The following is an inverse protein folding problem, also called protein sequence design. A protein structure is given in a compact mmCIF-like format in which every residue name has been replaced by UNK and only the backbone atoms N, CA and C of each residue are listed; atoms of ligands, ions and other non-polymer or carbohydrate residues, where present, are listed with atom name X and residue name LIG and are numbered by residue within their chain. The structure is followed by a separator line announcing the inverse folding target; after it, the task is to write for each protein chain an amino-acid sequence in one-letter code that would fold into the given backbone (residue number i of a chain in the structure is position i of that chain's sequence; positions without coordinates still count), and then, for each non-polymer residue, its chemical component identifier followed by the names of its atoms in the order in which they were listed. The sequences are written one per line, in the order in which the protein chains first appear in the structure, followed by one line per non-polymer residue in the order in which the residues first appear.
data_IF_536648074714
#
_entry.id   IF_536648074714
#
_cell.length_a   1.000
_cell.length_b   1.000
_cell.length_c   1.000
_cell.angle_alpha   90.00
_cell.angle_beta   90.00
_cell.angle_gamma   90.00
#
_symmetry.space_group_name_H-M   'P 1'
#
loop_
_entity.id
_entity.type
_entity.pdbx_description
1 polymer ?
#
# COMPACT_ATOMS: atom_id res chain seq x y z
N UNK A 1 11.67 -7.19 -6.22
CA UNK A 1 10.90 -5.64 -6.06
C UNK A 1 10.60 -5.63 -4.76
N UNK A 2 10.51 -4.44 -4.46
CA UNK A 2 10.62 -3.57 -3.28
C UNK A 2 9.05 -2.70 -2.77
N UNK A 3 8.85 -3.17 -2.08
CA UNK A 3 7.28 -2.92 -1.46
C UNK A 3 7.17 -2.10 -0.07
N UNK A 4 6.74 -0.81 0.00
CA UNK A 4 5.95 -0.45 0.96
C UNK A 4 4.55 -0.61 1.61
N UNK A 5 4.37 -0.98 2.79
CA UNK A 5 2.75 -1.32 2.91
C UNK A 5 2.71 -0.10 3.96
N UNK A 6 2.06 0.45 4.29
CA UNK A 6 1.09 1.37 5.10
C UNK A 6 -0.36 1.31 5.26
N UNK A 7 -0.14 1.13 6.82
CA UNK A 7 -1.55 0.62 7.51
C UNK A 7 -1.22 0.74 8.95
N UNK A 8 -2.31 1.66 9.76
CA UNK A 8 -2.71 2.67 11.17
C UNK A 8 -2.78 0.95 11.87
N UNK A 9 -3.04 0.15 11.55
CA UNK A 9 -4.11 -1.49 12.29
C UNK A 9 -2.55 -1.82 12.43
N UNK A 10 -1.95 -1.47 13.63
CA UNK A 10 -0.46 -2.58 13.53
C UNK A 10 -0.52 -3.92 13.53
N UNK A 11 -1.41 -4.52 13.99
CA UNK A 11 -1.18 -5.97 13.94
C UNK A 11 -1.62 -6.35 13.04
N UNK A 12 -2.31 -5.87 12.01
CA UNK A 12 -2.49 -6.64 10.51
C UNK A 12 -1.38 -6.21 9.79
N UNK A 13 -1.08 -4.78 9.56
CA UNK A 13 0.29 -4.77 9.31
C UNK A 13 1.65 -5.64 9.25
N UNK A 14 1.86 -5.80 10.17
CA UNK A 14 3.23 -6.74 10.77
C UNK A 14 2.93 -8.36 10.54
N UNK A 15 1.56 -8.19 10.81
CA UNK A 15 1.40 -9.52 10.15
C UNK A 15 1.51 -10.04 8.97
N UNK A 16 1.11 -9.22 8.14
CA UNK A 16 0.97 -9.22 6.68
C UNK A 16 2.20 -8.99 5.79
N UNK A 17 3.11 -8.03 6.55
CA UNK A 17 4.70 -7.86 6.09
C UNK A 17 5.33 -9.29 6.26
N UNK A 18 4.97 -9.92 7.72
CA UNK A 18 5.76 -11.04 7.80
C UNK A 18 4.99 -12.02 6.69
N UNK A 19 3.96 -12.40 6.24
CA UNK A 19 3.69 -13.00 5.31
C UNK A 19 4.05 -12.81 4.04
N UNK A 20 4.32 -11.84 3.79
CA UNK A 20 5.24 -11.69 2.20
C UNK A 20 6.70 -11.51 2.09
N UNK A 21 7.20 -11.67 3.69
CA UNK A 21 8.68 -11.81 3.78
C UNK A 21 8.70 -13.52 3.52
N UNK A 22 8.14 -14.18 4.34
CA UNK A 22 7.95 -15.55 4.54
C UNK A 22 7.84 -16.05 2.55
N UNK A 23 7.51 -15.08 1.40
CA UNK A 23 7.00 -15.62 -0.07
C UNK A 23 8.37 -14.29 -0.66
N UNK A 24 9.23 -14.23 0.09
CA UNK A 24 10.49 -13.90 -0.88
C UNK A 24 10.14 -12.23 -0.80
N UNK A 25 8.90 -11.55 -0.37
CA UNK A 25 9.00 -10.53 -0.95
C UNK A 25 9.81 -9.17 -0.13
N UNK A 26 10.18 -8.78 -0.73
CA UNK A 26 11.00 -7.13 0.23
C UNK A 26 10.51 -6.07 0.83
N UNK A 27 10.14 -5.89 1.57
CA UNK A 27 8.84 -5.19 2.13
C UNK A 27 9.54 -4.41 3.32
N UNK A 28 9.12 -3.03 3.31
CA UNK A 28 9.04 -2.44 4.52
C UNK A 28 7.48 -1.89 4.91
N UNK A 29 7.39 -1.88 6.37
CA UNK A 29 5.62 -1.31 6.52
C UNK A 29 6.05 -0.22 7.79
N UNK A 30 5.10 0.71 7.75
CA UNK A 30 5.07 2.03 8.67
C UNK A 30 3.61 1.83 8.95
N UNK A 31 3.16 2.51 10.06
CA UNK A 31 1.99 2.33 10.10
C UNK A 31 1.59 4.21 10.31
N UNK A 32 1.81 4.99 9.72
CA UNK A 32 1.52 6.10 8.99
C UNK A 32 1.56 6.75 7.99
N UNK A 33 0.85 7.65 6.96
CA UNK A 33 1.36 8.09 6.00
C UNK A 33 2.47 9.32 6.32
N UNK A 34 2.82 9.94 6.95
CA UNK A 34 4.35 10.83 7.61
C UNK A 34 5.43 10.00 6.95
N UNK A 35 5.16 8.97 8.12
CA UNK A 35 6.35 7.88 8.37
C UNK A 35 6.71 7.06 6.92
N UNK A 36 5.62 6.92 6.10
CA UNK A 36 5.71 6.36 4.65
C UNK A 36 6.68 7.46 3.56
N UNK A 37 6.27 8.80 3.78
CA UNK A 37 6.92 9.74 3.25
C UNK A 37 8.62 10.53 3.37
N UNK A 38 8.93 9.69 4.62
CA UNK A 38 9.99 10.07 5.32
C UNK A 38 10.91 8.65 4.67
N UNK A 39 10.56 7.34 4.62
CA UNK A 39 10.69 5.95 3.85
C UNK A 39 11.15 6.63 2.32
N UNK A 40 10.12 6.88 1.71
CA UNK A 40 10.11 6.85 0.21
C UNK A 40 10.95 8.25 0.17
N UNK A 41 11.56 9.10 0.82
CA UNK A 41 12.67 10.17 1.00
C UNK A 41 13.85 9.54 0.70
N UNK A 42 14.11 7.91 1.21
CA UNK A 42 15.52 7.60 1.34
C UNK A 42 15.30 6.47 0.68
N UNK A 43 14.55 5.99 0.09
CA UNK A 43 14.38 4.60 -0.67
C UNK A 43 13.27 4.54 -1.55
N UNK A 44 13.76 3.72 -2.91
CA UNK A 44 12.85 3.70 -4.11
C UNK A 44 12.05 2.99 -3.62
N UNK A 45 10.67 2.57 -3.94
CA UNK A 45 10.01 1.24 -3.89
C UNK A 45 9.27 1.14 -5.19
N UNK A 46 8.95 0.06 -5.84
CA UNK A 46 8.36 -0.59 -7.19
C UNK A 46 6.74 -0.39 -6.50
N UNK A 47 6.36 -0.76 -5.53
CA UNK A 47 5.04 -0.60 -5.45
C UNK A 47 4.69 -0.34 -3.90
N UNK A 48 3.45 0.48 -3.40
CA UNK A 48 2.57 0.88 -2.31
C UNK A 48 1.30 -0.31 -1.70
N UNK A 49 1.71 -0.65 -1.02
CA UNK A 49 0.25 -0.92 -0.52
C UNK A 49 -0.30 0.27 0.45
N UNK A 50 -1.45 0.58 0.85
CA UNK A 50 -1.78 2.15 1.42
C UNK A 50 -2.90 1.28 1.86
N UNK A 51 -3.28 1.52 3.15
CA UNK A 51 -5.09 2.15 3.65
C UNK A 51 -5.20 3.48 2.93
N UNK A 52 -6.83 2.78 2.81
CA UNK A 52 -7.24 4.09 2.38
C UNK A 52 -7.86 5.26 3.78
N UNK A 53 -7.90 4.43 4.59
CA UNK A 53 -8.80 5.10 6.32
C UNK A 53 -7.66 5.37 6.68
N UNK A 54 -6.77 6.65 7.24
CA UNK A 54 -5.62 6.33 8.22
C UNK A 54 -6.01 8.09 8.55
N UNK A 55 -5.48 7.85 9.96
CA UNK A 55 -5.43 9.07 10.76
C UNK A 55 -4.40 10.02 10.03
N UNK A 56 -4.42 11.69 10.10
CA UNK A 56 -3.70 12.04 9.71
C UNK A 56 -3.54 12.21 8.03
N UNK A 57 -2.85 11.90 7.03
CA UNK A 57 -2.21 11.76 6.02
C UNK A 57 -3.21 10.52 5.39
N UNK A 58 -4.30 10.73 4.56
CA UNK A 58 -5.23 9.55 4.30
C UNK A 58 -4.53 8.55 3.12
N UNK A 59 -4.82 7.48 2.96
CA UNK A 59 -4.16 6.50 2.05
C UNK A 59 -4.59 7.68 0.10
N UNK A 60 -5.47 8.28 0.23
CA UNK A 60 -5.32 8.41 -1.14
C UNK A 60 -4.71 10.08 -1.41
N UNK A 61 -4.44 11.06 0.25
CA UNK A 61 -3.51 11.53 -0.30
C UNK A 61 -1.72 11.58 -0.50
N UNK A 62 -1.75 10.14 0.65
CA UNK A 62 0.12 9.68 0.51
C UNK A 62 -0.48 9.36 -0.83
N UNK A 63 -1.15 8.73 -1.91
CA UNK A 63 -0.72 8.26 -3.01
C UNK A 63 -0.06 9.56 -3.70
N UNK A 64 -1.03 10.83 -3.82
CA UNK A 64 -0.69 11.92 -4.27
C UNK A 64 0.99 12.11 -4.49
N UNK A 65 1.48 11.78 -3.14
CA UNK A 65 2.52 12.24 -2.76
C UNK A 65 3.54 11.32 -3.14
N UNK A 66 2.94 10.14 -3.24
CA UNK A 66 4.09 9.22 -3.31
C UNK A 66 4.26 9.14 -4.97
N UNK A 67 3.49 9.67 -5.85
CA UNK A 67 3.57 10.05 -7.16
C UNK A 67 4.49 11.05 -7.54
N UNK A 68 3.82 11.71 -6.75
CA UNK A 68 4.33 13.25 -7.13
C UNK A 68 6.38 13.20 -6.77
N UNK A 69 6.90 12.06 -6.38
CA UNK A 69 7.93 11.72 -5.22
C UNK A 69 8.92 10.91 -6.29
N UNK A 70 7.94 9.65 -7.65
CA UNK A 70 7.90 8.85 -7.87
C UNK A 70 6.94 8.64 -8.77
N UNK A 71 6.53 8.71 -10.32
CA UNK A 71 5.68 8.80 -11.07
C UNK A 71 5.58 7.40 -11.15
N UNK A 72 6.84 6.58 -11.03
CA UNK A 72 6.67 5.01 -11.61
C UNK A 72 5.76 3.48 -10.33
N UNK A 73 6.30 5.01 -9.11
CA UNK A 73 5.43 3.52 -8.11
C UNK A 73 4.47 3.48 -8.66
N UNK A 74 3.53 2.10 -8.37
CA UNK A 74 2.76 1.71 -8.54
C UNK A 74 1.77 1.71 -6.97
N UNK A 75 0.24 1.72 -6.82
CA UNK A 75 -0.29 1.92 -6.14
C UNK A 75 -1.48 0.80 -6.00
N UNK A 76 -1.88 0.01 -4.61
CA UNK A 76 -2.62 -0.96 -4.22
C UNK A 76 -3.51 -0.34 -3.07
N UNK A 77 -4.21 -0.02 -3.50
CA UNK A 77 -5.39 0.36 -2.08
C UNK A 77 -5.80 -0.98 -1.29
N UNK A 78 -5.69 -0.31 0.27
CA UNK A 78 -6.66 -1.51 0.97
C UNK A 78 -7.73 -1.07 1.42
N UNK A 79 -8.83 -1.41 1.86
CA UNK A 79 -10.12 -0.89 1.98
C UNK A 79 -10.47 -1.52 2.93
N UNK A 80 -10.67 -1.13 4.56
CA UNK A 80 -11.39 -1.80 5.45
C UNK A 80 -12.81 -2.39 5.48
N UNK A 81 -13.09 -3.10 6.32
CA UNK A 81 -14.26 -3.84 6.20
C UNK A 81 -16.02 -2.98 6.15
N UNK A 82 -16.71 -3.03 5.42
CA UNK A 82 -17.60 -1.86 5.37
C UNK A 82 -17.49 -0.80 4.94
N UNK A 83 -16.39 -0.52 4.92
CA UNK A 83 -16.12 0.92 3.60
C UNK A 83 -16.01 0.67 2.64
N UNK A 84 -17.13 1.71 1.92
CA UNK A 84 -17.57 2.10 0.85
C UNK A 84 -16.33 2.36 -0.40
N UNK A 85 -15.35 1.73 -0.86
CA UNK A 85 -14.29 2.38 -1.58
C UNK A 85 -15.12 3.50 -2.35
N UNK A 86 -14.92 4.84 -2.48
CA UNK A 86 -15.55 5.91 -3.51
C UNK A 86 -14.74 6.15 -4.47
N UNK A 87 -14.74 4.83 -5.32
CA UNK A 87 -13.82 5.27 -6.83
C UNK A 87 -13.79 6.13 -7.50
N UNK A 88 -14.94 7.18 -7.17
CA UNK A 88 -14.55 8.87 -7.35
C UNK A 88 -13.83 9.79 -7.22
N UNK A 89 -13.46 9.22 -5.63
CA UNK A 89 -12.45 10.21 -4.67
C UNK A 89 -11.08 9.68 -5.13
N UNK A 90 -11.14 8.01 -5.12
CA UNK A 90 -9.98 7.24 -5.62
C UNK A 90 -9.32 7.87 -6.92
N UNK A 91 -8.51 7.48 -6.69
CA UNK A 91 -7.08 7.18 -7.67
C UNK A 91 -7.39 6.83 -9.30
N UNK A 92 -7.42 7.49 -10.47
CA UNK A 92 -7.66 6.68 -11.60
C UNK A 92 -6.34 5.78 -12.02
N UNK A 93 -5.22 6.30 -11.09
CA UNK A 93 -3.91 5.99 -11.59
C UNK A 93 -3.43 4.70 -10.15
N UNK A 94 -4.57 4.08 -9.73
CA UNK A 94 -4.17 3.49 -8.52
C UNK A 94 -4.37 1.96 -9.63
N UNK A 95 -3.26 0.78 -9.16
CA UNK A 95 -3.40 -0.29 -10.05
C UNK A 95 -4.48 -1.39 -9.77
N UNK A 96 -4.86 -0.91 -8.13
CA UNK A 96 -5.73 -1.77 -7.57
C UNK A 96 -6.26 -1.55 -6.62
N UNK A 97 -7.73 -2.10 -6.11
CA UNK A 97 -8.30 -1.72 -5.03
C UNK A 97 -8.51 -3.11 -3.92
N UNK A 98 -8.09 -3.35 -3.07
CA UNK A 98 -8.63 -4.87 -2.67
C UNK A 98 -9.22 -5.02 -1.05
N UNK A 99 -10.26 -5.57 -0.60
CA UNK A 99 -10.71 -5.72 0.85
C UNK A 99 -10.08 -6.32 1.57
N UNK A 100 -10.01 -5.80 2.79
CA UNK A 100 -10.15 -6.52 4.24
C UNK A 100 -11.26 -7.49 3.89
N UNK A 101 -10.60 -8.89 4.60
CA UNK A 101 -9.90 -9.39 4.98
C UNK A 101 -8.59 -9.90 3.54
N UNK A 102 -7.28 -9.48 3.33
CA UNK A 102 -6.73 -10.45 2.63
C UNK A 102 -6.31 -11.58 1.95
N UNK A 103 -6.42 -11.77 1.14
CA UNK A 103 -5.85 -13.29 0.84
C UNK A 103 -4.27 -12.96 0.19
N UNK A 104 -3.68 -13.77 1.25
CA UNK A 104 -2.61 -13.56 1.03
C UNK A 104 -1.76 -14.32 -0.88
N UNK A 105 -2.37 -15.30 -1.21
CA UNK A 105 -1.91 -15.91 -3.08
C UNK A 105 -2.64 -14.76 -3.77
N UNK A 106 -3.58 -14.38 -3.65
CA UNK A 106 -4.39 -13.13 -4.16
C UNK A 106 -3.81 -11.79 -4.30
N UNK A 107 -2.76 -11.78 -3.69
CA UNK A 107 -2.44 -10.10 -3.49
C UNK A 107 -0.92 -10.27 -4.11
N UNK A 108 -0.41 -11.33 -3.88
CA UNK A 108 1.14 -12.19 -4.18
C UNK A 108 0.91 -12.00 -5.99
N UNK A 109 -0.21 -12.50 -6.21
CA UNK A 109 -0.78 -12.51 -8.08
C UNK A 109 -0.76 -11.25 -8.27
N UNK A 110 -1.27 -10.16 -7.64
CA UNK A 110 -1.60 -8.87 -8.16
C UNK A 110 -0.39 -7.90 -8.09
N UNK A 111 0.45 -8.48 -6.60
CA UNK A 111 1.93 -7.66 -6.58
C UNK A 111 3.47 -7.91 -7.48
N UNK A 112 2.59 -8.95 -8.54
CA UNK A 112 3.92 -9.84 -9.62
C UNK A 112 3.05 -9.52 -10.94
N UNK A 113 1.90 -8.72 -11.21
CA UNK A 113 1.46 -8.25 -12.17
C UNK A 113 1.42 -7.00 -12.24
N UNK A 114 1.43 -5.88 -11.07
CA UNK A 114 1.39 -4.89 -10.72
C UNK A 114 3.18 -4.33 -11.14
N UNK A 115 3.61 -5.27 -10.21
CA UNK A 115 5.64 -5.19 -10.80
C UNK A 115 6.22 -5.01 -11.75
N UNK A 116 5.33 -6.18 -12.20
CA UNK A 116 5.88 -7.11 -13.62
C UNK A 116 5.57 -5.99 -14.49
#
# INVERSE_FOLDING_TARGET
MKVLLVDDERKFATMLAKRLVLRGIDIDYVYAGEDAIVKAETQRYDVAILDVKMPGIGGIELERKLKEMDPCIKIIFLTGHGSKIDFETGSAEAACYLAKPIQIDELLTILREVAG
#
